data_IF_620440418234
#
_entry.id   IF_620440418234
#
_cell.length_a   1.000
_cell.length_b   1.000
_cell.length_c   1.000
_cell.angle_alpha   90.00
_cell.angle_beta   90.00
_cell.angle_gamma   90.00
#
_symmetry.space_group_name_H-M   'P 1'
#
loop_
_entity.id
_entity.type
_entity.pdbx_description
1 polymer ?
#
# COMPACT_ATOMS: atom_id res chain seq x y z
N UNK A 1 21.32 3.59 -3.25
CA UNK A 1 22.47 4.56 -2.61
C UNK A 1 21.94 5.78 -2.05
N UNK A 2 21.84 6.45 -2.40
CA UNK A 2 20.82 8.09 -2.37
C UNK A 2 19.94 7.69 -1.02
N UNK A 3 18.93 7.04 -1.53
CA UNK A 3 17.33 6.62 -0.43
C UNK A 3 18.13 6.01 0.43
N UNK A 4 18.98 4.90 0.43
CA UNK A 4 19.15 3.68 1.53
C UNK A 4 20.16 4.47 2.42
N UNK A 5 20.67 5.37 2.32
CA UNK A 5 21.88 6.41 3.28
C UNK A 5 20.97 7.59 4.08
N UNK A 6 19.85 7.84 3.54
CA UNK A 6 18.49 8.47 4.30
C UNK A 6 17.37 7.60 4.79
N UNK A 7 17.58 6.08 5.05
CA UNK A 7 16.17 5.88 5.47
C UNK A 7 14.74 5.69 4.58
N UNK A 8 15.01 5.66 3.74
CA UNK A 8 13.74 6.50 2.47
C UNK A 8 14.03 4.89 1.64
N UNK A 9 12.19 4.53 1.56
CA UNK A 9 11.81 2.92 1.41
C UNK A 9 10.92 3.38 -0.02
N UNK A 10 11.12 3.18 -1.04
CA UNK A 10 9.84 3.38 -2.02
C UNK A 10 9.52 2.42 -3.26
N UNK A 11 8.51 1.64 -3.46
CA UNK A 11 7.98 0.86 -4.06
C UNK A 11 7.19 1.73 -5.17
N UNK A 12 6.14 0.85 -6.30
CA UNK A 12 5.41 1.76 -7.44
C UNK A 12 5.09 -0.02 -7.85
N UNK A 13 3.84 0.55 -7.91
CA UNK A 13 2.79 -0.63 -8.42
C UNK A 13 2.25 0.39 -9.91
N UNK A 14 2.27 -0.64 -11.14
CA UNK A 14 2.66 -0.02 -12.35
C UNK A 14 1.26 -0.94 -13.44
N UNK A 15 0.26 -0.51 -13.87
CA UNK A 15 -0.09 -1.15 -14.65
C UNK A 15 -0.65 -0.25 -16.10
N UNK A 16 0.09 -1.18 -17.11
CA UNK A 16 -0.33 -1.03 -18.58
C UNK A 16 -1.18 -1.46 -19.05
N UNK A 17 -2.23 -1.88 -18.43
CA UNK A 17 -2.97 -2.70 -19.23
C UNK A 17 -4.49 -1.75 -19.36
N UNK A 18 -4.48 -1.17 -20.57
CA UNK A 18 -5.28 -0.31 -21.20
C UNK A 18 -6.88 -0.72 -20.82
N UNK A 19 -7.16 -2.16 -21.05
CA UNK A 19 -8.50 -2.12 -20.23
C UNK A 19 -8.68 -2.31 -18.54
N UNK A 20 -8.06 -1.75 -17.92
CA UNK A 20 -8.40 -1.47 -16.56
C UNK A 20 -8.65 -0.02 -16.87
N UNK A 21 -9.11 0.43 -17.93
CA UNK A 21 -9.13 2.16 -17.99
C UNK A 21 -11.02 2.10 -17.17
N UNK A 22 -11.24 3.10 -16.17
CA UNK A 22 -12.27 3.15 -15.67
C UNK A 22 -12.37 2.68 -14.39
N UNK A 23 -11.54 1.76 -14.10
CA UNK A 23 -10.98 0.84 -12.90
C UNK A 23 -10.83 1.57 -11.72
N UNK A 24 -11.35 1.40 -10.51
CA UNK A 24 -10.68 1.78 -9.23
C UNK A 24 -9.91 0.88 -8.51
N UNK A 25 -8.06 1.78 -8.23
CA UNK A 25 -7.37 0.67 -7.67
C UNK A 25 -7.30 1.17 -6.35
N UNK A 26 -7.90 0.31 -4.89
CA UNK A 26 -8.27 0.48 -3.95
C UNK A 26 -7.22 -0.36 -2.91
N UNK A 27 -6.20 1.09 -2.26
CA UNK A 27 -5.09 0.00 -1.35
C UNK A 27 -5.45 0.16 -0.23
N UNK A 28 -5.34 -1.20 0.77
CA UNK A 28 -6.01 -0.93 2.21
C UNK A 28 -4.74 -1.78 2.85
N UNK A 29 -4.57 -1.49 4.30
CA UNK A 29 -3.52 -2.20 5.15
C UNK A 29 -4.17 -2.90 6.22
N UNK A 30 -3.61 -4.35 6.47
CA UNK A 30 -4.06 -4.73 7.92
C UNK A 30 -2.66 -4.89 8.70
N UNK A 31 -3.06 -4.07 9.61
CA UNK A 31 -1.83 -4.77 10.91
C UNK A 31 -1.96 -5.95 11.47
N UNK A 32 -0.77 -6.24 12.15
CA UNK A 32 -0.49 -7.77 12.86
C UNK A 32 0.11 -7.26 14.22
N UNK A 33 -0.13 -7.65 15.25
CA UNK A 33 0.59 -7.24 16.48
C UNK A 33 0.67 -8.59 17.19
N UNK A 34 1.50 -8.94 18.09
CA UNK A 34 1.30 -10.20 18.68
C UNK A 34 1.05 -11.80 17.75
N UNK A 35 1.55 -11.61 16.77
CA UNK A 35 1.08 -12.28 15.37
C UNK A 35 0.12 -12.32 14.79
N UNK A 36 -1.19 -11.74 15.09
CA UNK A 36 -2.83 -11.58 15.30
C UNK A 36 -3.20 -10.25 14.47
N UNK A 37 -4.02 -10.77 13.64
CA UNK A 37 -5.09 -9.23 13.06
C UNK A 37 -5.30 -8.40 14.02
N UNK A 38 -4.91 -7.00 13.94
CA UNK A 38 -5.37 -5.92 14.72
C UNK A 38 -6.34 -5.80 14.41
N UNK A 39 -6.24 -4.82 13.21
CA UNK A 39 -6.98 -4.05 12.23
C UNK A 39 -7.21 -3.92 10.58
N UNK A 40 -7.81 -3.03 9.59
CA UNK A 40 -7.88 -3.11 8.65
C UNK A 40 -7.85 -1.48 8.34
N UNK A 41 -6.91 -0.57 7.78
CA UNK A 41 -6.77 0.73 8.07
C UNK A 41 -7.39 0.84 6.40
N UNK A 42 -8.53 1.70 5.80
CA UNK A 42 -8.65 1.59 4.24
C UNK A 42 -7.93 2.68 3.71
N UNK A 43 -7.44 3.24 3.98
CA UNK A 43 -6.01 4.90 3.85
C UNK A 43 -7.56 5.77 4.22
N UNK A 44 -8.86 5.98 4.02
CA UNK A 44 -9.53 6.90 4.34
C UNK A 44 -10.71 6.53 3.09
N UNK A 45 -10.53 5.87 2.14
CA UNK A 45 -11.22 5.70 0.94
C UNK A 45 -12.42 5.28 1.41
N UNK A 46 -13.38 6.67 1.34
CA UNK A 46 -14.96 6.85 1.29
C UNK A 46 -15.02 7.23 -0.05
N UNK A 47 -15.96 5.77 -0.71
CA UNK A 47 -16.63 6.23 -1.96
C UNK A 47 -17.66 6.53 -2.13
N UNK A 48 -18.31 8.05 -1.24
CA UNK A 48 -19.54 8.19 -1.43
C UNK A 48 -18.91 10.04 -1.86
N UNK A 49 -20.36 10.41 -2.54
CA UNK A 49 -20.40 11.99 -3.07
C UNK A 49 -20.13 12.71 -1.37
N UNK A 50 -18.81 13.27 -1.55
CA UNK A 50 -18.63 14.93 -0.37
C UNK A 50 -19.14 16.02 -1.31
N UNK A 51 -19.99 16.83 -0.63
CA UNK A 51 -19.84 18.28 -0.74
C UNK A 51 -19.05 18.94 0.02
N UNK A 52 -18.46 19.87 -0.84
CA UNK A 52 -17.55 21.02 -0.31
C UNK A 52 -18.68 22.13 -1.09
N UNK A 53 -18.27 23.24 0.19
CA UNK A 53 -18.90 24.72 -0.51
C UNK A 53 -18.04 25.82 -0.08
N UNK A 54 -17.81 26.45 -1.18
CA UNK A 54 -16.62 27.47 -0.74
C UNK A 54 -17.48 28.78 -1.82
N UNK A 55 -16.54 29.78 -0.87
CA UNK A 55 -17.04 31.35 -1.46
C UNK A 55 -16.00 32.15 -2.57
N UNK A 56 -16.25 32.24 -3.80
CA UNK A 56 -15.41 32.44 -4.64
C UNK A 56 -15.75 33.97 -4.96
N UNK A 57 -15.22 34.55 -4.75
CA UNK A 57 -15.32 36.27 -5.09
C UNK A 57 -17.07 36.67 -4.91
N UNK A 58 -17.59 36.01 -3.48
CA UNK A 58 -18.36 36.32 -3.02
C UNK A 58 -20.12 35.89 -3.63
N UNK A 59 -19.74 34.52 -4.67
CA UNK A 59 -20.56 33.61 -5.24
C UNK A 59 -20.08 32.54 -4.32
N UNK A 60 -21.06 31.93 -3.75
CA UNK A 60 -21.21 30.50 -2.90
C UNK A 60 -21.22 29.45 -4.20
N UNK A 61 -20.08 28.34 -4.65
CA UNK A 61 -19.64 27.41 -5.24
C UNK A 61 -20.15 26.06 -4.58
N UNK A 62 -20.70 24.84 -5.29
CA UNK A 62 -20.64 23.98 -4.49
C UNK A 62 -20.18 23.20 -5.33
N UNK A 63 -19.24 21.94 -5.14
CA UNK A 63 -18.51 21.00 -5.55
C UNK A 63 -18.36 19.79 -4.80
N UNK A 64 -18.90 18.90 -5.73
CA UNK A 64 -19.00 17.23 -5.13
C UNK A 64 -17.73 16.42 -5.91
N UNK A 65 -17.17 15.62 -4.90
CA UNK A 65 -15.94 14.83 -5.17
C UNK A 65 -16.28 13.94 -4.33
N UNK A 66 -15.97 12.33 -5.36
CA UNK A 66 -15.84 10.80 -5.06
C UNK A 66 -14.90 10.74 -5.00
N UNK A 67 -13.63 10.15 -3.73
CA UNK A 67 -12.36 9.90 -3.64
C UNK A 67 -12.29 8.80 -4.07
N UNK A 68 -13.21 8.24 -4.61
CA UNK A 68 -12.84 6.67 -5.23
C UNK A 68 -12.94 6.81 -6.64
N UNK A 69 -13.48 7.63 -7.35
CA UNK A 69 -12.66 8.45 -8.83
C UNK A 69 -11.36 9.14 -8.87
N UNK A 70 -11.09 9.73 -8.05
CA UNK A 70 -9.65 10.07 -8.38
C UNK A 70 -8.33 9.38 -8.10
N UNK A 71 -9.06 7.86 -8.04
CA UNK A 71 -8.00 6.50 -8.23
C UNK A 71 -8.32 5.90 -9.06
N UNK A 72 -9.21 6.30 -9.80
CA UNK A 72 -9.50 5.23 -10.84
C UNK A 72 -8.34 5.68 -11.98
N UNK A 73 -8.16 4.61 -12.58
CA UNK A 73 -7.29 4.57 -14.39
C UNK A 73 -8.22 5.51 -15.49
N UNK A 74 -7.72 7.24 -15.39
CA UNK A 74 -7.70 7.75 -16.22
C UNK A 74 -8.25 7.15 -17.34
N UNK A 75 -9.29 7.69 -19.08
CA UNK A 75 -8.98 7.06 -19.89
C UNK A 75 -8.30 7.73 -21.05
N UNK A 76 -7.39 8.91 -20.37
CA UNK A 76 -6.36 9.69 -21.33
C UNK A 76 -5.11 9.09 -20.89
N UNK A 77 -4.42 8.39 -19.62
CA UNK A 77 -3.36 7.64 -19.18
C UNK A 77 -3.26 6.60 -20.20
N UNK A 78 -1.78 6.63 -20.74
CA UNK A 78 -1.32 5.08 -20.92
C UNK A 78 -0.82 3.98 -20.04
N UNK A 79 -0.32 4.92 -18.99
CA UNK A 79 -0.13 3.86 -17.69
C UNK A 79 -0.60 4.32 -16.31
N UNK A 80 -1.19 3.72 -15.59
CA UNK A 80 -1.35 4.19 -14.47
C UNK A 80 -0.17 3.26 -12.90
N UNK A 81 0.00 4.55 -12.52
CA UNK A 81 0.59 4.16 -11.44
C UNK A 81 0.06 4.69 -9.74
N UNK A 82 0.71 3.78 -8.75
CA UNK A 82 0.78 3.96 -7.54
C UNK A 82 2.07 3.75 -6.65
N UNK A 83 2.48 5.36 -6.16
CA UNK A 83 3.54 5.14 -6.03
C UNK A 83 3.72 5.38 -4.23
N UNK A 84 4.56 4.83 -3.11
CA UNK A 84 5.06 4.56 -2.36
C UNK A 84 5.89 4.97 -2.05
N UNK A 85 6.31 5.43 -0.82
CA UNK A 85 7.52 6.23 -0.59
C UNK A 85 7.67 6.79 0.89
N UNK A 86 8.34 6.10 1.71
CA UNK A 86 8.25 6.76 3.52
C UNK A 86 9.86 6.60 3.55
N UNK A 87 9.89 7.26 4.86
CA UNK A 87 10.81 7.77 5.22
C UNK A 87 11.36 7.16 7.29
N UNK A 88 12.04 6.49 7.39
CA UNK A 88 11.99 5.82 8.56
C UNK A 88 12.71 6.90 9.80
N UNK A 89 11.96 7.70 11.00
CA UNK A 89 12.28 8.16 11.87
C UNK A 89 12.05 8.10 13.57
N UNK A 90 12.59 7.62 14.40
CA UNK A 90 12.38 7.60 15.67
C UNK A 90 11.28 6.34 15.39
N UNK A 91 11.56 5.05 14.93
CA UNK A 91 10.88 3.83 15.19
C UNK A 91 9.30 4.40 14.34
N UNK A 92 9.01 5.04 13.49
CA UNK A 92 7.94 5.48 12.87
C UNK A 92 8.01 5.69 11.04
N UNK A 93 7.39 5.24 10.36
CA UNK A 93 7.58 5.76 8.84
C UNK A 93 6.45 6.34 8.11
N UNK A 94 7.10 7.37 8.11
CA UNK A 94 6.63 8.26 7.51
C UNK A 94 5.81 8.32 6.10
N UNK A 95 5.12 7.28 5.74
CA UNK A 95 4.28 7.21 4.52
C UNK A 95 4.07 7.95 3.80
N UNK A 96 4.00 8.59 2.45
CA UNK A 96 3.44 8.96 1.24
C UNK A 96 2.99 8.05 0.44
N UNK A 97 1.32 7.62 -0.20
CA UNK A 97 0.88 7.18 -1.06
C UNK A 97 0.68 8.33 -1.90
N UNK A 98 1.27 7.93 -3.34
CA UNK A 98 0.44 8.72 -4.40
C UNK A 98 -0.09 8.08 -5.66
N UNK A 99 -1.33 8.52 -5.80
CA UNK A 99 -2.31 8.34 -6.64
C UNK A 99 -2.23 9.23 -7.60
N UNK A 100 -2.79 9.23 -9.04
CA UNK A 100 -2.52 9.83 -10.08
C UNK A 100 -2.77 11.24 -9.65
N UNK A 101 -4.10 11.21 -9.29
CA UNK A 101 -4.76 12.60 -8.92
C UNK A 101 -5.15 12.98 -7.43
N UNK A 102 -4.33 12.09 -6.59
CA UNK A 102 -4.73 12.01 -5.27
C UNK A 102 -3.51 11.62 -4.50
N UNK A 103 -2.90 12.47 -3.17
CA UNK A 103 -2.20 11.94 -2.19
C UNK A 103 -2.32 11.81 -1.06
N UNK A 104 -1.70 10.55 -0.31
CA UNK A 104 -1.90 10.53 1.18
C UNK A 104 -1.07 10.31 2.11
N UNK A 105 -1.10 10.28 3.11
CA UNK A 105 0.22 10.64 4.22
C UNK A 105 -0.80 9.43 5.66
N UNK A 106 0.53 8.69 5.41
CA UNK A 106 0.18 7.69 6.89
C UNK A 106 1.01 7.64 7.55
N UNK A 107 1.44 7.37 8.85
CA UNK A 107 2.38 6.79 9.85
C UNK A 107 1.80 5.59 10.15
N UNK A 108 3.44 4.58 9.78
CA UNK A 108 3.07 3.51 10.59
C UNK A 108 4.39 3.19 11.90
N UNK A 109 3.77 2.48 12.82
CA UNK A 109 5.29 1.68 13.78
C UNK A 109 5.69 1.16 12.86
N UNK A 110 6.95 0.98 13.49
CA UNK A 110 7.79 0.37 13.38
C UNK A 110 9.11 -0.17 13.90
N UNK A 111 10.38 -0.58 13.34
CA UNK A 111 11.70 0.28 13.81
C UNK A 111 12.97 0.19 13.14
N UNK A 112 13.92 0.48 13.16
CA UNK A 112 15.00 0.78 12.75
C UNK A 112 15.38 -0.34 11.41
N UNK A 113 15.31 -1.46 11.48
CA UNK A 113 15.34 -2.58 10.88
C UNK A 113 13.99 -3.14 9.28
N UNK A 114 12.81 -2.25 10.01
CA UNK A 114 11.91 -2.39 9.11
C UNK A 114 12.13 -2.43 7.61
N UNK A 115 11.45 -3.27 6.71
CA UNK A 115 11.50 -2.71 5.36
C UNK A 115 10.13 -3.22 4.57
N UNK A 116 10.16 -2.15 3.75
CA UNK A 116 8.94 -1.78 2.84
C UNK A 116 9.12 -3.31 1.66
N UNK A 117 8.62 -4.31 1.76
CA UNK A 117 8.99 -5.31 0.54
C UNK A 117 7.72 -5.49 -0.17
N UNK A 118 8.16 -6.09 -1.58
CA UNK A 118 7.13 -6.74 -2.66
C UNK A 118 6.71 -7.94 -1.98
N UNK A 119 5.76 -8.64 -2.04
CA UNK A 119 5.44 -9.87 -2.11
C UNK A 119 5.16 -10.63 -3.09
N UNK A 120 5.93 -11.94 -3.09
CA UNK A 120 6.38 -12.76 -4.66
C UNK A 120 5.24 -13.96 -4.74
N UNK A 121 4.46 -13.79 -5.60
CA UNK A 121 4.29 -15.75 -5.82
C UNK A 121 4.92 -16.21 -5.79
N UNK A 122 4.59 -17.57 -5.38
CA UNK A 122 5.74 -19.02 -5.46
C UNK A 122 6.12 -19.48 -7.21
N UNK A 123 4.64 -19.54 -7.96
CA UNK A 123 4.90 -19.35 -9.36
C UNK A 123 5.33 -17.97 -10.44
N UNK A 124 5.88 -17.65 -9.88
CA UNK A 124 5.72 -15.94 -10.51
C UNK A 124 4.86 -15.09 -11.02
N UNK A 125 5.33 -14.04 -11.18
CA UNK A 125 4.27 -12.73 -11.14
C UNK A 125 3.61 -12.15 -10.17
N UNK A 126 2.72 -11.56 -9.98
CA UNK A 126 1.81 -11.35 -8.76
C UNK A 126 0.37 -10.86 -9.39
N UNK A 127 -0.47 -11.89 -9.84
CA UNK A 127 -1.93 -11.26 -10.79
C UNK A 127 -2.80 -10.92 -9.52
N UNK A 128 -3.08 -9.96 -10.23
CA UNK A 128 -4.25 -9.11 -9.30
C UNK A 128 -5.62 -9.13 -9.98
N UNK A 129 -6.64 -10.27 -9.24
CA UNK A 129 -8.04 -10.48 -9.64
C UNK A 129 -8.60 -9.47 -9.87
N UNK A 130 -9.47 -9.17 -10.67
CA UNK A 130 -10.46 -7.90 -9.95
C UNK A 130 -11.52 -8.77 -9.43
N UNK A 131 -12.20 -7.65 -8.47
CA UNK A 131 -12.94 -7.81 -7.45
C UNK A 131 -12.26 -8.53 -6.57
N UNK A 132 -10.98 -8.74 -5.86
CA UNK A 132 -10.55 -9.51 -5.21
C UNK A 132 -9.13 -8.73 -4.56
N UNK A 133 -9.61 -8.78 -2.77
CA UNK A 133 -8.19 -8.14 -2.19
C UNK A 133 -7.44 -8.99 -2.33
N UNK A 134 -6.15 -8.82 -2.92
CA UNK A 134 -4.97 -9.20 -3.05
C UNK A 134 -3.66 -8.60 -2.36
N UNK A 135 -3.15 -9.23 -1.82
CA UNK A 135 -2.21 -8.71 -1.15
C UNK A 135 -0.57 -8.58 -2.00
N UNK A 136 0.12 -7.50 -1.89
CA UNK A 136 0.79 -6.78 -2.53
C UNK A 136 2.39 -6.45 -2.27
N UNK A 137 2.89 -6.28 -1.00
CA UNK A 137 3.53 -5.62 -0.42
C UNK A 137 3.51 -5.78 1.24
N UNK A 138 4.16 -5.88 2.10
CA UNK A 138 4.84 -6.16 3.35
C UNK A 138 5.67 -5.05 4.09
N UNK A 139 4.91 -4.34 5.50
CA UNK A 139 6.13 -3.80 6.24
C UNK A 139 6.68 -4.31 7.61
N UNK A 140 7.62 -4.90 7.28
CA UNK A 140 8.05 -5.87 8.72
C UNK A 140 9.63 -5.84 8.77
N UNK A 141 9.99 -6.48 10.17
CA UNK A 141 11.58 -6.38 10.36
C UNK A 141 11.61 -7.71 9.88
N UNK A 142 12.91 -7.70 9.92
CA UNK A 142 13.85 -8.95 9.07
C UNK A 142 13.18 -9.98 10.04
N UNK A 143 13.18 -11.35 9.34
CA UNK A 143 13.39 -12.71 10.08
C UNK A 143 13.91 -13.59 9.58
N UNK A 144 14.64 -14.45 10.53
CA UNK A 144 15.39 -15.86 10.83
C UNK A 144 14.27 -16.94 9.55
N UNK A 145 14.96 -17.64 8.53
CA UNK A 145 14.37 -18.25 7.76
C UNK A 145 14.90 -19.92 8.15
N UNK A 146 16.46 -19.77 9.18
CA UNK A 146 16.65 -21.28 9.87
C UNK A 146 17.78 -21.66 8.84
N UNK A 147 18.08 -21.21 7.90
CA UNK A 147 18.52 -21.34 6.44
C UNK A 147 20.03 -20.19 6.63
N UNK A 148 21.70 -20.76 7.41
CA UNK A 148 22.56 -19.73 7.80
C UNK A 148 23.21 -18.75 6.42
N UNK A 149 22.34 -19.08 5.67
CA UNK A 149 23.31 -18.21 4.71
C UNK A 149 21.42 -17.56 3.68
N UNK A 150 21.84 -16.41 3.74
CA UNK A 150 21.20 -15.33 2.68
C UNK A 150 19.56 -15.46 2.00
N UNK A 151 18.36 -16.33 2.38
CA UNK A 151 17.44 -16.13 2.46
C UNK A 151 16.74 -14.57 2.54
N UNK A 152 17.83 -13.72 2.75
CA UNK A 152 16.82 -12.30 3.01
C UNK A 152 15.36 -12.12 1.71
N UNK A 153 14.05 -12.16 2.99
CA UNK A 153 13.16 -11.66 3.19
C UNK A 153 12.49 -11.42 1.93
N UNK A 154 11.81 -12.47 1.43
CA UNK A 154 10.39 -12.43 0.22
C UNK A 154 9.34 -13.46 1.57
N UNK A 155 8.31 -12.68 1.87
CA UNK A 155 6.87 -12.86 2.11
C UNK A 155 6.23 -13.03 1.07
N UNK A 156 5.82 -14.22 1.01
CA UNK A 156 5.20 -15.20 -0.28
C UNK A 156 3.82 -14.95 -0.02
N UNK A 157 2.36 -15.61 -1.10
CA UNK A 157 1.12 -15.31 -0.44
C UNK A 157 0.59 -16.11 0.30
N UNK A 158 1.30 -16.56 1.66
CA UNK A 158 0.71 -17.66 2.46
C UNK A 158 -0.26 -16.73 3.32
N UNK A 159 -0.82 -17.13 3.78
CA UNK A 159 -1.87 -16.49 4.91
C UNK A 159 -1.02 -15.74 5.93
N UNK A 160 -1.05 -14.77 6.25
CA UNK A 160 -0.30 -14.13 7.11
C UNK A 160 0.24 -14.46 8.72
N UNK A 161 -0.72 -15.16 9.01
CA UNK A 161 -1.39 -15.67 10.17
C UNK A 161 0.13 -16.69 10.67
N UNK A 162 0.48 -17.37 9.54
CA UNK A 162 1.59 -18.97 9.07
C UNK A 162 2.78 -17.32 8.99
N UNK A 163 3.31 -16.61 8.99
CA UNK A 163 4.38 -15.73 8.62
C UNK A 163 4.83 -15.58 10.35
N UNK A 164 3.69 -15.31 11.19
CA UNK A 164 4.36 -15.35 12.89
C UNK A 164 4.67 -16.61 13.06
N UNK A 165 3.92 -17.47 12.83
CA UNK A 165 4.16 -18.71 13.45
C UNK A 165 5.74 -19.34 12.66
N UNK A 166 5.40 -19.32 11.99
CA UNK A 166 7.15 -19.89 10.93
C UNK A 166 8.25 -18.59 11.18
N UNK A 167 7.95 -17.72 11.43
CA UNK A 167 9.15 -16.50 10.97
C UNK A 167 9.30 -15.69 12.44
N UNK A 168 8.14 -16.26 13.72
CA UNK A 168 8.66 -15.19 14.63
C UNK A 168 8.39 -13.90 14.07
N UNK A 169 7.72 -13.69 13.66
CA UNK A 169 7.16 -12.12 13.49
C UNK A 169 5.89 -11.25 14.24
N UNK A 170 6.24 -10.64 15.50
CA UNK A 170 5.11 -9.88 16.21
C UNK A 170 4.64 -8.95 15.54
N UNK A 171 4.99 -8.34 14.90
CA UNK A 171 4.57 -7.06 14.49
C UNK A 171 4.72 -6.54 12.92
N UNK A 172 3.69 -6.62 12.20
CA UNK A 172 4.29 -6.22 10.58
C UNK A 172 2.79 -5.80 10.05
N UNK A 173 2.81 -5.28 9.19
CA UNK A 173 1.57 -4.76 8.20
C UNK A 173 1.71 -5.69 6.91
N UNK A 174 0.36 -5.53 6.11
CA UNK A 174 0.20 -6.62 4.97
C UNK A 174 -0.85 -5.48 4.38
N UNK A 175 0.33 -4.98 3.02
CA UNK A 175 -1.00 -4.13 2.22
C UNK A 175 -1.18 -4.88 1.17
N UNK A 176 -3.02 -4.30 0.19
CA UNK A 176 -3.58 -5.20 -0.42
C UNK A 176 -4.16 -4.12 -1.44
N UNK A 177 -4.20 -4.63 -2.46
CA UNK A 177 -5.04 -4.21 -3.43
C UNK A 177 -5.67 -4.30 -4.27
N UNK A 178 -7.25 -3.96 -4.07
CA UNK A 178 -8.62 -4.22 -4.88
C UNK A 178 -8.86 -3.26 -6.23
N UNK A 179 -9.01 -4.06 -7.28
CA UNK A 179 -9.04 -3.56 -8.46
C UNK A 179 -10.87 -3.91 -8.62
N UNK A 180 -11.63 -2.16 -8.81
CA UNK A 180 -13.21 -2.13 -8.79
C UNK A 180 -13.84 -1.63 -10.38
#
# INVERSE_FOLDING_TARGET
MANELNGIQMLAIVCNDTNMKGKRFLLTYDEYKDGKFSYTDDLGFDCVDQKYTFVVENDTMIYYINYCDEVAYSDVSKEYSIRIGGKLENDTFNMRINYQSMKMMKVLDGGAQYLLRELKHKDGGNPIAIGKRTPIFTYSPPYDTGSGLNHYCILNHEPPEIWSEKYNLEHFYVFYLEIK
#
